data_IF_557919389251
#
_entry.id   IF_557919389251
#
_cell.length_a   1.000
_cell.length_b   1.000
_cell.length_c   1.000
_cell.angle_alpha   90.00
_cell.angle_beta   90.00
_cell.angle_gamma   90.00
#
_symmetry.space_group_name_H-M   'P 1'
#
loop_
_entity.id
_entity.type
_entity.pdbx_description
1 polymer ?
#
# COMPACT_ATOMS: atom_id res chain seq x y z
N UNK A 1 34.20 -41.94 -15.35
CA UNK A 1 33.17 -41.08 -15.02
C UNK A 1 33.30 -40.04 -13.67
N UNK A 2 33.56 -38.85 -14.10
CA UNK A 2 32.55 -37.88 -13.47
C UNK A 2 33.02 -37.36 -12.19
N UNK A 3 33.41 -35.79 -12.43
CA UNK A 3 34.05 -34.78 -11.50
C UNK A 3 32.97 -34.69 -10.74
N UNK A 4 33.11 -34.38 -9.22
CA UNK A 4 32.16 -33.30 -8.92
C UNK A 4 32.67 -32.21 -8.70
N UNK A 5 31.81 -31.37 -8.96
CA UNK A 5 31.50 -30.26 -9.31
C UNK A 5 31.17 -30.24 -7.66
N UNK A 6 31.60 -29.62 -6.74
CA UNK A 6 31.29 -28.66 -5.67
C UNK A 6 30.72 -27.24 -6.31
N UNK A 7 29.27 -27.44 -6.27
CA UNK A 7 28.53 -25.88 -6.61
C UNK A 7 28.58 -25.64 -5.59
N UNK A 8 29.23 -24.43 -5.37
CA UNK A 8 29.19 -23.34 -4.06
C UNK A 8 27.57 -22.82 -4.34
N UNK A 9 26.49 -22.98 -3.85
CA UNK A 9 25.37 -21.92 -3.85
C UNK A 9 25.79 -20.46 -2.76
N UNK A 10 26.57 -19.39 -3.63
CA UNK A 10 26.61 -18.12 -3.39
C UNK A 10 25.11 -18.05 -3.15
N UNK A 11 24.14 -17.83 -1.72
CA UNK A 11 23.19 -16.99 -0.88
C UNK A 11 23.83 -15.79 -1.35
N UNK A 12 23.06 -15.45 -2.55
CA UNK A 12 23.17 -13.77 -2.79
C UNK A 12 21.22 -13.38 -1.63
N UNK A 13 22.13 -13.08 -0.52
CA UNK A 13 21.16 -12.02 0.12
C UNK A 13 20.73 -11.22 -0.18
N UNK A 14 20.31 -11.05 -1.30
CA UNK A 14 19.53 -9.71 -1.67
C UNK A 14 18.90 -8.68 -0.52
N UNK A 15 19.75 -7.93 0.16
CA UNK A 15 19.64 -7.13 1.24
C UNK A 15 18.42 -6.50 0.05
N UNK A 16 17.03 -6.28 0.86
CA UNK A 16 16.24 -5.59 -0.45
C UNK A 16 16.51 -4.37 -0.20
N UNK A 17 17.21 -3.47 -1.82
CA UNK A 17 17.71 -2.64 -2.34
C UNK A 17 16.19 -2.12 -1.82
N UNK A 18 15.98 -0.70 -0.50
CA UNK A 18 14.63 -0.34 -0.61
C UNK A 18 14.41 0.32 -1.77
N UNK A 19 13.58 0.32 -2.77
CA UNK A 19 13.24 1.16 -4.00
C UNK A 19 13.15 2.60 -3.80
N UNK A 20 13.88 3.00 -4.08
CA UNK A 20 14.39 4.42 -3.18
C UNK A 20 13.02 5.06 -3.07
N UNK A 21 12.57 5.55 -1.70
CA UNK A 21 11.07 5.75 -1.64
C UNK A 21 11.46 7.41 -1.87
N UNK A 22 10.19 8.39 -1.88
CA UNK A 22 9.98 9.58 -1.86
C UNK A 22 9.69 10.58 -0.75
N UNK A 23 10.15 9.20 0.28
CA UNK A 23 9.68 9.87 1.89
C UNK A 23 11.00 9.68 1.95
N UNK A 24 10.73 11.17 3.38
CA UNK A 24 11.99 11.07 4.48
C UNK A 24 11.92 10.17 5.68
N UNK A 25 12.60 9.67 6.34
CA UNK A 25 12.38 9.15 7.61
C UNK A 25 11.25 8.96 8.42
N UNK A 26 11.31 10.63 8.90
CA UNK A 26 10.15 10.67 9.58
C UNK A 26 9.04 10.42 9.01
N UNK A 27 8.48 10.70 7.98
CA UNK A 27 7.32 10.11 6.86
C UNK A 27 7.02 8.98 6.60
N UNK A 28 8.24 7.87 6.81
CA UNK A 28 8.08 6.54 6.51
C UNK A 28 7.18 6.24 7.97
N UNK A 29 8.07 7.00 8.93
CA UNK A 29 7.14 6.56 10.35
C UNK A 29 5.67 7.08 10.45
N UNK A 30 5.58 8.08 9.85
CA UNK A 30 3.95 8.22 9.79
C UNK A 30 3.07 7.16 9.41
N UNK A 31 3.90 7.02 7.80
CA UNK A 31 3.06 5.94 7.22
C UNK A 31 2.74 4.20 7.67
N UNK A 32 4.03 3.99 8.56
CA UNK A 32 4.07 2.52 9.21
C UNK A 32 2.88 2.51 10.26
N UNK A 33 3.49 3.36 10.89
CA UNK A 33 2.21 3.86 11.75
C UNK A 33 0.34 3.69 11.35
N UNK A 34 0.35 4.17 10.58
CA UNK A 34 -1.12 4.99 9.79
C UNK A 34 -1.36 3.49 9.37
N UNK A 35 -0.82 3.08 8.53
CA UNK A 35 -1.07 1.33 8.14
C UNK A 35 -0.97 0.34 9.15
N UNK A 36 -0.12 -0.21 9.73
CA UNK A 36 -0.42 -0.90 11.34
C UNK A 36 -1.95 -0.30 11.81
N UNK A 37 -1.91 0.84 12.60
CA UNK A 37 -3.38 0.37 12.51
C UNK A 37 -4.28 0.51 12.02
N UNK A 38 -4.35 0.80 10.65
CA UNK A 38 -5.24 -0.05 9.62
C UNK A 38 -5.49 -0.99 9.96
N UNK A 39 -4.50 -2.04 10.31
CA UNK A 39 -4.83 -3.78 9.98
C UNK A 39 -5.94 -4.10 10.44
N UNK A 40 -5.86 -3.69 11.98
CA UNK A 40 -6.70 -4.26 13.24
C UNK A 40 -8.03 -4.34 12.96
N UNK A 41 -8.73 -3.43 11.75
CA UNK A 41 -10.52 -3.98 11.86
C UNK A 41 -10.52 -4.20 10.37
N UNK A 42 -9.34 -3.45 9.03
CA UNK A 42 -9.55 -3.66 7.73
C UNK A 42 -8.13 -3.98 7.01
N UNK A 43 -7.57 -5.08 7.69
CA UNK A 43 -6.50 -5.86 6.82
C UNK A 43 -7.04 -6.31 5.51
N UNK A 44 -8.47 -7.04 5.03
CA UNK A 44 -9.10 -7.87 4.17
C UNK A 44 -8.90 -5.91 2.95
N UNK A 45 -9.13 -5.34 3.41
CA UNK A 45 -8.77 -4.40 2.32
C UNK A 45 -7.89 -3.77 1.64
N UNK A 46 -7.56 -3.64 0.27
CA UNK A 46 -6.24 -3.74 -0.30
C UNK A 46 -6.40 -2.98 -0.83
N UNK A 47 -5.35 -2.47 -2.29
CA UNK A 47 -5.38 -2.42 -3.43
C UNK A 47 -5.21 -3.20 -4.50
N UNK A 48 -5.50 -3.79 -5.11
CA UNK A 48 -5.68 -5.23 -6.17
C UNK A 48 -3.74 -5.12 -7.20
N UNK A 49 -3.18 -5.70 -6.49
CA UNK A 49 -1.69 -5.37 -7.40
C UNK A 49 -1.63 -6.42 -7.94
N UNK A 50 -2.36 -7.32 -8.64
CA UNK A 50 -2.44 -8.44 -9.41
C UNK A 50 -3.05 -7.47 -10.48
N UNK A 51 -3.81 -6.12 -10.82
CA UNK A 51 -4.05 -5.18 -11.82
C UNK A 51 -2.85 -4.90 -12.85
N UNK A 52 -2.82 -5.36 -13.67
CA UNK A 52 -1.55 -4.62 -14.60
C UNK A 52 -1.42 -3.20 -14.51
N UNK A 53 -2.44 -2.65 -14.37
CA UNK A 53 -2.33 -1.36 -14.47
C UNK A 53 -1.48 -0.34 -13.19
N UNK A 54 -1.76 -1.39 -11.72
CA UNK A 54 -0.60 -0.91 -10.83
C UNK A 54 0.63 -1.31 -10.71
N UNK A 55 1.13 -2.41 -11.74
CA UNK A 55 2.23 -3.12 -11.29
C UNK A 55 3.76 -2.29 -11.01
N UNK A 56 3.88 -0.59 -11.60
CA UNK A 56 5.06 0.25 -11.51
C UNK A 56 4.38 0.21 -9.75
N UNK A 57 3.71 0.63 -9.36
CA UNK A 57 2.79 1.18 -8.46
C UNK A 57 3.26 0.21 -6.92
N UNK A 58 2.92 -0.69 -7.89
CA UNK A 58 2.80 -2.20 -6.34
C UNK A 58 4.23 -2.83 -6.37
N UNK A 59 5.08 -2.04 -7.19
CA UNK A 59 6.80 -2.66 -6.77
C UNK A 59 7.21 -1.80 -5.53
N UNK A 60 6.66 -0.68 -5.26
CA UNK A 60 7.22 0.18 -3.78
C UNK A 60 6.37 -0.27 -2.88
N UNK A 61 7.18 -1.37 -1.75
CA UNK A 61 6.50 -1.48 -0.88
C UNK A 61 5.76 0.34 -0.22
N UNK A 62 6.10 0.82 0.21
CA UNK A 62 5.86 2.18 0.52
C UNK A 62 4.86 2.96 -0.15
N UNK A 63 4.45 2.47 -1.33
CA UNK A 63 3.54 3.03 -2.37
C UNK A 63 2.16 2.64 -1.66
N UNK A 64 2.44 1.27 -1.58
CA UNK A 64 1.44 0.00 -1.11
C UNK A 64 1.03 0.26 -0.06
N UNK A 65 1.62 0.91 0.91
CA UNK A 65 1.12 0.62 2.58
C UNK A 65 0.58 2.10 2.15
N UNK A 66 0.83 3.28 1.91
CA UNK A 66 0.05 4.73 1.48
C UNK A 66 -0.69 4.73 1.06
N UNK A 67 -1.46 3.59 -0.49
CA UNK A 67 -2.43 3.29 -1.45
C UNK A 67 -3.59 2.32 0.15
N UNK A 68 -2.88 1.13 0.47
CA UNK A 68 -3.75 1.07 1.17
C UNK A 68 -4.26 1.53 2.62
N UNK A 69 -3.73 2.32 3.44
CA UNK A 69 -4.28 3.27 4.43
C UNK A 69 -5.10 3.96 3.80
N UNK A 70 -4.96 4.66 2.81
CA UNK A 70 -5.91 5.52 1.74
C UNK A 70 -7.01 4.41 1.65
N UNK A 71 -7.45 2.99 1.20
CA UNK A 71 -9.00 2.75 0.78
C UNK A 71 -9.15 2.15 1.72
N UNK A 72 -8.50 2.15 3.09
CA UNK A 72 -8.97 1.78 3.90
C UNK A 72 -9.89 2.68 5.06
N UNK A 73 -9.10 3.71 4.95
CA UNK A 73 -9.93 5.44 5.23
C UNK A 73 -11.04 5.81 4.93
N UNK A 74 -11.20 5.49 3.35
CA UNK A 74 -12.22 5.28 2.52
C UNK A 74 -13.42 4.67 2.84
N UNK A 75 -13.36 3.22 2.68
CA UNK A 75 -14.33 2.29 3.52
C UNK A 75 -14.77 2.50 4.59
N UNK A 76 -14.37 2.87 5.57
CA UNK A 76 -13.77 3.60 7.08
C UNK A 76 -14.63 4.54 7.15
N UNK A 77 -14.54 5.70 6.46
CA UNK A 77 -15.67 6.57 6.29
C UNK A 77 -17.05 6.33 5.87
N UNK A 78 -16.69 5.56 4.96
CA UNK A 78 -18.14 5.38 4.21
C UNK A 78 -18.67 4.36 5.26
N UNK A 79 -18.38 3.66 6.02
CA UNK A 79 -19.26 2.57 6.77
C UNK A 79 -19.89 3.63 7.92
N UNK A 80 -18.77 4.78 8.33
CA UNK A 80 -19.43 5.15 9.18
C UNK A 80 -20.54 6.33 9.14
N UNK A 81 -20.71 7.06 8.08
CA UNK A 81 -21.01 8.05 7.59
C UNK A 81 -22.75 7.37 7.30
N UNK A 82 -22.64 6.15 6.23
CA UNK A 82 -23.96 5.11 6.32
C UNK A 82 -24.23 4.06 7.33
N UNK A 83 -23.55 4.05 8.51
CA UNK A 83 -23.97 3.19 9.54
C UNK A 83 -24.25 1.67 8.70
N UNK A 84 -23.69 1.30 7.56
CA UNK A 84 -23.71 -0.11 7.29
C UNK A 84 -22.39 -0.26 7.02
N UNK A 85 -22.27 -1.80 6.46
CA UNK A 85 -21.02 -2.41 6.06
C UNK A 85 -20.86 -2.24 4.60
N UNK A 86 -19.50 -2.25 3.90
CA UNK A 86 -18.88 -1.83 2.48
C UNK A 86 -19.07 -3.28 1.99
N UNK A 87 -19.87 -3.31 0.98
CA UNK A 87 -20.17 -4.81 0.42
C UNK A 87 -19.20 -5.00 -0.77
N UNK A 88 -18.64 -6.42 -1.21
CA UNK A 88 -18.02 -6.61 -1.63
C UNK A 88 -18.11 -5.97 -3.33
N UNK A 89 -18.79 -5.83 -3.80
CA UNK A 89 -19.09 -5.11 -5.09
C UNK A 89 -18.88 -3.34 -4.88
N UNK A 90 -18.68 -2.92 -3.89
CA UNK A 90 -18.46 -1.37 -3.57
C UNK A 90 -17.17 -1.64 -3.47
N UNK A 91 -16.48 -2.63 -2.84
CA UNK A 91 -15.38 -2.74 -2.40
C UNK A 91 -14.25 -2.84 -4.17
N UNK A 92 -15.13 -3.70 -4.73
CA UNK A 92 -14.07 -3.95 -6.40
C UNK A 92 -14.70 -2.84 -6.87
N UNK A 93 -15.88 -1.74 -6.70
CA UNK A 93 -15.66 -0.46 -7.62
C UNK A 93 -14.70 0.31 -6.90
N UNK A 94 -14.30 0.35 -5.60
CA UNK A 94 -13.22 1.34 -5.05
C UNK A 94 -11.90 0.90 -5.78
N UNK A 95 -11.78 -0.55 -5.56
CA UNK A 95 -10.60 -0.77 -6.13
C UNK A 95 -10.08 -0.81 -7.61
N UNK A 96 -11.25 -0.66 -8.43
CA UNK A 96 -11.07 -0.33 -9.64
C UNK A 96 -11.06 1.55 -9.97
N UNK A 97 -11.42 2.63 -9.04
CA UNK A 97 -11.16 3.95 -9.20
C UNK A 97 -9.94 3.94 -8.56
N UNK A 98 -9.36 3.04 -8.02
CA UNK A 98 -8.08 3.19 -7.67
C UNK A 98 -6.99 2.76 -7.94
N UNK A 99 -7.30 1.89 -8.73
CA UNK A 99 -6.01 1.28 -9.98
C UNK A 99 -6.47 2.73 -11.21
N UNK A 100 -7.34 2.86 -11.75
CA UNK A 100 -7.53 4.05 -12.89
C UNK A 100 -7.01 5.23 -11.83
N UNK A 101 -7.38 5.66 -10.67
CA UNK A 101 -6.09 7.57 -10.31
C UNK A 101 -4.96 6.96 -10.37
N UNK A 102 -4.04 5.72 -9.70
CA UNK A 102 -2.99 6.02 -9.21
C UNK A 102 -1.85 4.83 -10.28
N UNK A 103 -2.53 4.28 -11.60
CA UNK A 103 -1.85 3.27 -12.48
C UNK A 103 -0.50 4.44 -12.98
N UNK A 104 -0.61 5.66 -13.21
CA UNK A 104 0.77 6.22 -13.77
C UNK A 104 1.31 7.02 -12.70
N UNK A 105 0.48 6.94 -11.57
CA UNK A 105 1.01 7.88 -10.26
C UNK A 105 2.58 7.49 -9.96
N UNK A 106 3.49 8.84 -9.54
CA UNK A 106 4.30 8.87 -9.22
C UNK A 106 4.37 8.56 -7.44
N UNK A 107 5.19 8.00 -7.03
CA UNK A 107 5.29 8.63 -5.25
C UNK A 107 5.04 9.68 -4.38
N UNK A 108 5.57 10.59 -5.61
CA UNK A 108 5.08 12.38 -4.51
C UNK A 108 3.79 12.24 -5.30
N UNK A 109 3.27 12.18 -5.70
CA UNK A 109 1.58 11.89 -5.80
C UNK A 109 1.13 11.30 -4.76
N UNK A 110 1.32 10.16 -5.14
CA UNK A 110 1.26 9.18 -3.64
C UNK A 110 1.28 9.29 -2.07
N UNK A 111 2.32 10.18 -2.13
CA UNK A 111 2.72 10.67 -0.54
C UNK A 111 1.65 12.30 -0.73
N UNK A 112 1.63 12.32 -1.34
CA UNK A 112 0.63 14.51 -1.40
C UNK A 112 -0.65 14.10 -0.92
N UNK A 113 -0.95 12.84 -1.15
CA UNK A 113 -2.72 12.53 -1.54
C UNK A 113 -3.05 11.47 -0.63
N UNK A 114 -2.20 10.99 -0.05
CA UNK A 114 -1.86 10.25 1.73
C UNK A 114 -1.67 10.98 2.64
N UNK A 115 -0.57 12.46 2.82
CA UNK A 115 -0.47 12.92 3.94
C UNK A 115 -1.73 13.87 3.75
N UNK A 116 -2.20 14.40 2.80
CA UNK A 116 -3.52 14.90 2.84
C UNK A 116 -4.56 14.02 3.27
N UNK A 117 -4.62 13.10 3.07
CA UNK A 117 -6.18 12.37 3.57
C UNK A 117 -6.02 11.62 5.29
N UNK A 118 -4.16 11.48 5.39
CA UNK A 118 -4.19 11.75 7.52
C UNK A 118 -4.41 12.70 8.07
N UNK A 119 -4.17 13.78 7.25
CA UNK A 119 -4.29 15.59 8.20
C UNK A 119 -5.96 15.97 7.70
N UNK A 120 -6.48 15.95 7.20
CA UNK A 120 -8.32 15.48 7.13
C UNK A 120 -9.03 14.80 8.23
N UNK A 121 -8.45 13.26 8.36
CA UNK A 121 -9.53 12.68 8.64
C UNK A 121 -8.79 12.21 10.70
N UNK A 122 -7.54 13.02 10.87
CA UNK A 122 -6.81 12.90 12.10
C UNK A 122 -6.12 11.63 11.83
N UNK A 123 -5.85 11.13 11.18
CA UNK A 123 -4.73 9.61 10.84
C UNK A 123 -5.96 8.21 11.68
N UNK A 124 -5.02 7.36 11.79
CA UNK A 124 -5.85 6.31 11.82
C UNK A 124 -5.02 5.89 13.37
N UNK A 125 -5.29 7.25 14.39
CA UNK A 125 -4.74 7.07 15.81
C UNK A 125 -5.89 6.69 17.11
N UNK A 126 -6.96 6.01 16.40
CA UNK A 126 -8.03 5.69 16.86
C UNK A 126 -7.80 4.00 18.33
#
# INVERSE_FOLDING_TARGET
MKIKLMLLCLALTSTGLNAATCLSTAEQKVVNRNYQNSLESYDYIKIDCSNPKLQTVCSNPMNVKMLNTMIRMNVWNEENAFKTEFSASDLSKLQKRYAANYSQSTCQKIKKDFFKAINSNGGWDY
#
